data_IF_200323816407
#
_entry.id   IF_200323816407
#
_cell.length_a   1.000
_cell.length_b   1.000
_cell.length_c   1.000
_cell.angle_alpha   90.00
_cell.angle_beta   90.00
_cell.angle_gamma   90.00
#
_symmetry.space_group_name_H-M   'P 1'
#
loop_
_entity.id
_entity.type
_entity.pdbx_description
1 polymer ?
#
# COMPACT_ATOMS: atom_id res chain seq x y z
N UNK A 1 -1.21 -2.42 -29.44
CA UNK A 1 -0.80 -2.95 -27.74
C UNK A 1 -0.10 -1.32 -27.22
N UNK A 2 -0.90 -1.35 -26.33
CA UNK A 2 -0.24 -0.10 -25.67
C UNK A 2 0.25 -0.12 -24.07
N UNK A 3 1.55 -0.64 -23.97
CA UNK A 3 2.61 -1.02 -22.80
C UNK A 3 2.94 0.09 -21.94
N UNK A 4 2.34 0.22 -20.78
CA UNK A 4 3.14 0.88 -19.87
C UNK A 4 3.91 0.62 -18.78
N UNK A 5 4.97 0.87 -18.63
CA UNK A 5 5.73 0.38 -17.61
C UNK A 5 5.57 1.75 -16.87
N UNK A 6 4.93 1.45 -15.42
CA UNK A 6 4.70 2.71 -14.67
C UNK A 6 6.08 3.10 -13.87
N UNK A 7 5.99 4.25 -14.52
CA UNK A 7 6.78 5.41 -13.88
C UNK A 7 6.11 6.45 -12.60
N UNK A 8 4.91 5.67 -12.19
CA UNK A 8 3.96 6.86 -11.67
C UNK A 8 4.21 7.03 -10.13
N UNK A 9 5.08 5.83 -9.29
CA UNK A 9 5.80 6.20 -8.57
C UNK A 9 7.22 6.39 -8.03
N UNK A 10 7.82 6.02 -9.86
CA UNK A 10 9.05 6.82 -10.23
C UNK A 10 9.45 7.89 -10.21
N UNK A 11 9.13 8.93 -8.47
CA UNK A 11 9.59 10.16 -9.44
C UNK A 11 10.25 10.50 -10.17
N UNK A 12 10.61 11.52 -10.63
CA UNK A 12 11.71 12.07 -11.73
C UNK A 12 12.79 12.25 -11.04
N UNK A 13 13.41 12.47 -9.51
CA UNK A 13 14.12 12.33 -8.87
C UNK A 13 15.24 10.89 -8.74
N UNK A 14 14.39 9.78 -8.58
CA UNK A 14 14.48 8.70 -8.36
C UNK A 14 15.45 7.75 -9.68
N UNK A 15 14.59 8.55 -10.93
CA UNK A 15 14.93 8.03 -12.24
C UNK A 15 15.23 9.19 -13.43
N UNK A 16 16.19 9.33 -14.02
CA UNK A 16 16.64 10.08 -15.39
C UNK A 16 15.10 9.22 -16.49
N UNK A 17 14.17 10.44 -16.93
CA UNK A 17 13.51 10.03 -17.58
C UNK A 17 13.71 9.02 -19.12
N UNK A 18 15.07 9.30 -19.23
CA UNK A 18 15.78 8.70 -20.77
C UNK A 18 16.17 7.05 -20.45
N UNK A 19 16.55 6.61 -18.96
CA UNK A 19 16.22 5.65 -18.58
C UNK A 19 15.15 4.88 -18.28
N UNK A 20 14.11 5.51 -18.01
CA UNK A 20 12.57 4.76 -18.33
C UNK A 20 12.13 4.46 -19.51
N UNK A 21 12.54 5.70 -20.63
CA UNK A 21 12.45 5.37 -22.09
C UNK A 21 13.42 3.96 -22.34
N UNK A 22 14.19 4.14 -22.40
CA UNK A 22 15.31 2.91 -22.73
C UNK A 22 14.60 1.37 -22.18
N UNK A 23 14.68 1.79 -20.84
CA UNK A 23 14.05 0.37 -20.45
C UNK A 23 12.45 -0.24 -21.15
N UNK A 24 11.54 0.81 -20.94
CA UNK A 24 10.56 0.84 -21.76
C UNK A 24 10.48 0.14 -23.51
N UNK A 25 11.78 0.86 -23.81
CA UNK A 25 11.93 0.23 -25.56
C UNK A 25 12.07 -1.25 -25.30
N UNK A 26 13.11 -1.66 -24.81
CA UNK A 26 13.60 -2.90 -24.87
C UNK A 26 12.63 -3.84 -24.09
N UNK A 27 11.67 -3.43 -23.44
CA UNK A 27 10.74 -4.48 -22.92
C UNK A 27 9.58 -4.34 -24.04
N UNK A 28 8.97 -3.59 -24.94
CA UNK A 28 8.37 -3.29 -26.52
C UNK A 28 9.09 -3.95 -27.36
N UNK A 29 10.21 -4.43 -27.56
CA UNK A 29 10.98 -5.16 -28.42
C UNK A 29 10.91 -6.57 -28.23
N UNK A 30 11.03 -6.85 -26.74
CA UNK A 30 10.89 -8.50 -26.38
C UNK A 30 9.32 -8.97 -26.53
N UNK A 31 8.51 -7.67 -26.09
CA UNK A 31 7.31 -8.58 -26.79
C UNK A 31 6.81 -8.35 -27.70
N UNK A 32 6.96 -7.48 -28.75
CA UNK A 32 7.17 -7.75 -30.25
C UNK A 32 7.61 -9.13 -30.79
N UNK A 33 8.57 -9.38 -30.19
CA UNK A 33 9.23 -10.70 -30.99
C UNK A 33 8.56 -11.54 -30.42
N UNK A 34 7.73 -11.55 -29.23
CA UNK A 34 7.05 -13.01 -28.70
C UNK A 34 5.79 -12.92 -30.04
N UNK A 35 5.17 -11.91 -30.08
CA UNK A 35 4.24 -11.92 -30.88
C UNK A 35 2.45 -12.16 -29.86
N UNK A 36 1.76 -12.46 -30.33
CA UNK A 36 0.13 -12.23 -30.08
C UNK A 36 -0.06 -13.78 -29.08
N UNK A 37 0.71 -14.59 -30.24
CA UNK A 37 -0.10 -16.00 -29.17
C UNK A 37 0.49 -16.33 -28.38
N UNK A 38 1.74 -16.02 -28.03
CA UNK A 38 2.80 -16.65 -26.91
C UNK A 38 2.41 -15.47 -26.07
N UNK A 39 1.86 -14.21 -25.79
CA UNK A 39 1.82 -13.26 -24.66
C UNK A 39 0.26 -13.80 -24.35
N UNK A 40 -0.73 -14.25 -25.18
CA UNK A 40 -1.85 -15.14 -24.86
C UNK A 40 -1.89 -15.80 -24.15
N UNK A 41 -1.09 -16.87 -24.05
CA UNK A 41 -0.71 -17.99 -23.85
C UNK A 41 -0.07 -17.58 -22.55
N UNK A 42 1.24 -16.63 -22.36
CA UNK A 42 1.54 -16.68 -20.96
C UNK A 42 0.34 -16.18 -19.92
N UNK A 43 -0.38 -15.15 -20.40
CA UNK A 43 -1.61 -14.55 -19.65
C UNK A 43 -2.16 -15.42 -19.21
N UNK A 44 -2.50 -16.18 -20.04
CA UNK A 44 -3.80 -17.41 -19.41
C UNK A 44 -3.07 -17.86 -18.32
N UNK A 45 -1.36 -18.36 -18.45
CA UNK A 45 -0.99 -19.15 -17.32
C UNK A 45 -1.24 -18.60 -16.51
N UNK A 46 -0.81 -17.00 -16.12
CA UNK A 46 -0.51 -16.60 -15.33
C UNK A 46 -2.19 -16.30 -14.48
N UNK A 47 -3.35 -16.47 -15.17
CA UNK A 47 -3.74 -16.35 -14.15
C UNK A 47 -4.91 -17.32 -13.83
N UNK A 48 -4.42 -18.84 -14.88
CA UNK A 48 -4.83 -20.16 -14.54
C UNK A 48 -4.54 -20.03 -12.94
N UNK A 49 -2.95 -19.74 -12.87
CA UNK A 49 -2.22 -20.29 -11.61
C UNK A 49 -3.00 -18.98 -9.90
N UNK A 50 -3.16 -17.81 -10.34
CA UNK A 50 -3.84 -16.92 -9.48
C UNK A 50 -5.06 -17.60 -9.12
N UNK A 51 -5.83 -17.88 -10.01
CA UNK A 51 -7.49 -18.28 -9.62
C UNK A 51 -7.21 -19.84 -9.02
N UNK A 52 -6.29 -20.61 -8.89
CA UNK A 52 -5.87 -21.33 -7.97
C UNK A 52 -5.76 -21.73 -6.93
N UNK A 53 -5.23 -20.28 -6.68
CA UNK A 53 -4.85 -19.99 -5.38
C UNK A 53 -6.23 -19.07 -4.20
N UNK A 54 -7.71 -17.92 -5.63
CA UNK A 54 -7.74 -17.05 -4.74
C UNK A 54 -9.40 -17.23 -5.23
N UNK A 55 -9.77 -18.59 -5.83
CA UNK A 55 -11.19 -18.63 -6.54
C UNK A 55 -11.84 -19.12 -5.40
N UNK A 56 -13.48 -18.69 -5.38
CA UNK A 56 -14.50 -18.97 -4.02
C UNK A 56 -15.29 -19.51 -5.11
N UNK A 57 -15.86 -20.65 -4.31
CA UNK A 57 -17.15 -21.10 -5.06
C UNK A 57 -18.19 -20.98 -4.35
N UNK A 58 -19.29 -20.10 -4.97
CA UNK A 58 -20.74 -20.21 -4.82
C UNK A 58 -21.68 -20.69 -5.05
N UNK A 59 -22.22 -21.64 -3.83
CA UNK A 59 -23.52 -22.54 -5.03
C UNK A 59 -24.86 -22.08 -4.47
N UNK A 60 -25.48 -21.87 -5.72
CA UNK A 60 -27.25 -21.37 -5.45
C UNK A 60 -27.51 -19.88 -5.83
N UNK A 61 -26.03 -18.80 -6.37
CA UNK A 61 -26.07 -17.80 -6.46
C UNK A 61 -25.22 -17.35 -6.92
N UNK A 62 -25.76 -17.30 -8.74
CA UNK A 62 -24.85 -17.07 -9.64
C UNK A 62 -24.17 -15.54 -9.64
N UNK A 63 -25.16 -14.61 -9.22
CA UNK A 63 -25.11 -12.97 -9.32
C UNK A 63 -23.91 -12.97 -8.23
N UNK A 64 -23.94 -13.65 -6.88
CA UNK A 64 -23.28 -13.93 -5.76
C UNK A 64 -21.66 -14.08 -6.12
N UNK A 65 -21.74 -15.02 -7.02
CA UNK A 65 -20.23 -15.66 -7.82
C UNK A 65 -20.00 -15.25 -9.06
N UNK A 66 -20.85 -14.13 -9.67
CA UNK A 66 -20.02 -13.18 -10.59
C UNK A 66 -19.53 -11.96 -10.05
N UNK A 67 -20.02 -11.66 -8.97
CA UNK A 67 -19.44 -10.55 -8.10
C UNK A 67 -18.56 -10.69 -7.40
N UNK A 68 -18.25 -12.03 -6.53
CA UNK A 68 -17.31 -12.22 -5.98
C UNK A 68 -16.06 -12.07 -6.82
N UNK A 69 -16.21 -13.35 -7.91
CA UNK A 69 -14.86 -13.20 -9.05
C UNK A 69 -14.37 -12.02 -9.83
N UNK A 70 -15.38 -10.93 -9.83
CA UNK A 70 -14.80 -9.72 -10.49
C UNK A 70 -14.24 -8.71 -9.55
N UNK A 71 -14.47 -8.50 -8.27
CA UNK A 71 -13.91 -8.33 -7.58
C UNK A 71 -12.18 -8.33 -7.00
N UNK A 72 -12.38 -10.04 -7.50
CA UNK A 72 -10.78 -10.64 -6.92
C UNK A 72 -9.81 -10.05 -8.36
N UNK A 73 -10.23 -10.45 -9.31
CA UNK A 73 -10.21 -9.88 -10.81
C UNK A 73 -9.61 -8.87 -10.84
N UNK A 74 -10.01 -7.55 -10.47
CA UNK A 74 -9.80 -6.07 -9.96
C UNK A 74 -8.83 -6.16 -8.95
N UNK A 75 -8.87 -6.48 -7.97
CA UNK A 75 -7.60 -6.44 -7.00
C UNK A 75 -6.47 -7.60 -7.62
N UNK A 76 -6.14 -8.90 -8.56
CA UNK A 76 -5.42 -9.13 -8.52
C UNK A 76 -4.95 -9.03 -9.75
N UNK A 77 -5.62 -8.20 -10.90
CA UNK A 77 -4.91 -7.32 -12.20
C UNK A 77 -4.61 -5.99 -11.57
N UNK A 78 -4.75 -5.30 -10.01
CA UNK A 78 -4.30 -3.56 -9.79
C UNK A 78 -2.94 -4.12 -9.60
N UNK A 79 -2.93 -5.13 -8.38
CA UNK A 79 -1.75 -5.32 -7.79
C UNK A 79 -0.64 -6.81 -7.97
N UNK A 80 0.07 -6.73 -8.45
CA UNK A 80 0.95 -8.53 -8.60
C UNK A 80 1.63 -8.89 -7.30
N UNK A 81 2.08 -7.84 -6.43
CA UNK A 81 3.39 -8.05 -5.39
C UNK A 81 4.90 -8.01 -6.14
N UNK A 82 4.89 -8.34 -7.48
CA UNK A 82 6.32 -8.38 -7.94
C UNK A 82 7.44 -6.52 -7.84
N UNK A 83 6.96 -6.16 -7.50
CA UNK A 83 7.83 -4.86 -7.04
C UNK A 83 7.17 -4.24 -6.11
N UNK A 84 8.01 -4.15 -4.77
CA UNK A 84 8.10 -3.36 -3.74
C UNK A 84 8.11 -2.10 -3.73
N UNK A 85 8.51 -1.38 -4.63
CA UNK A 85 7.98 0.10 -4.82
C UNK A 85 7.03 0.72 -5.81
N UNK A 86 5.81 -0.70 -5.66
CA UNK A 86 4.13 -0.35 -5.96
C UNK A 86 3.42 -0.45 -5.05
N UNK A 87 2.74 -0.14 -4.59
CA UNK A 87 1.06 0.03 -3.73
C UNK A 87 0.18 -0.28 -4.67
N UNK A 88 -1.33 -0.19 -3.97
CA UNK A 88 -2.29 -0.40 -3.76
C UNK A 88 -3.32 0.93 -3.41
N UNK A 89 -3.72 1.90 -3.90
CA UNK A 89 -4.75 2.86 -3.48
C UNK A 89 -6.18 2.50 -3.70
N UNK A 90 -6.80 2.81 -2.77
CA UNK A 90 -8.81 2.76 -2.55
C UNK A 90 -9.43 2.37 -3.64
N UNK A 91 -8.96 2.62 -4.86
CA UNK A 91 -9.59 2.59 -6.25
C UNK A 91 -8.94 1.85 -7.13
N UNK A 92 -7.61 1.38 -6.71
CA UNK A 92 -6.90 1.37 -7.92
C UNK A 92 -6.34 1.61 -9.18
N UNK A 93 -6.02 1.38 -10.00
CA UNK A 93 -5.95 1.94 -10.81
C UNK A 93 -6.72 2.74 -12.25
N UNK A 94 -7.75 1.71 -11.97
CA UNK A 94 -9.32 1.76 -12.65
C UNK A 94 -9.99 3.67 -12.22
N UNK A 95 -9.97 3.73 -10.74
CA UNK A 95 -10.62 5.19 -10.11
C UNK A 95 -9.83 6.17 -10.54
N UNK A 96 -11.03 6.88 -11.59
CA UNK A 96 -10.40 8.46 -11.59
C UNK A 96 -10.21 9.22 -10.47
N UNK A 97 -11.06 8.95 -9.24
CA UNK A 97 -10.71 9.87 -7.76
C UNK A 97 -9.55 8.68 -7.07
N UNK A 98 -8.74 9.87 -6.49
CA UNK A 98 -7.46 9.59 -6.26
C UNK A 98 -6.15 9.46 -6.75
N UNK A 99 -6.46 9.18 -7.98
CA UNK A 99 -5.01 9.10 -8.78
C UNK A 99 -4.05 7.85 -8.51
N UNK A 100 -4.79 6.90 -8.43
CA UNK A 100 -3.78 5.55 -7.72
C UNK A 100 -2.57 5.71 -6.84
N UNK A 101 -3.08 7.04 -5.74
CA UNK A 101 -2.09 7.17 -4.46
C UNK A 101 -2.72 5.80 -3.60
N UNK A 102 -1.48 6.03 -2.73
CA UNK A 102 -1.93 4.85 -1.64
C UNK A 102 -2.23 5.79 -0.19
N UNK A 103 -3.52 5.00 0.47
CA UNK A 103 -4.52 5.83 1.57
C UNK A 103 -3.88 4.59 2.70
N UNK A 104 -4.37 4.57 3.85
CA UNK A 104 -4.63 3.15 4.51
C UNK A 104 -5.18 2.20 4.28
N UNK A 105 -6.41 2.56 3.15
CA UNK A 105 -6.70 1.42 2.63
C UNK A 105 -6.47 -0.22 2.51
N UNK A 106 -4.99 0.46 1.91
CA UNK A 106 -4.02 -0.70 1.58
C UNK A 106 -3.77 -1.84 3.03
N UNK A 107 -3.52 -0.98 3.89
CA UNK A 107 -3.15 -1.62 5.26
C UNK A 107 -4.75 -2.60 5.77
N UNK A 108 -5.85 -1.21 5.50
CA UNK A 108 -6.90 -2.14 6.62
C UNK A 108 -7.60 -2.58 5.80
N UNK A 109 -7.27 -2.68 4.57
CA UNK A 109 -8.49 -4.08 3.53
C UNK A 109 -7.48 -4.60 2.43
N UNK A 110 -6.83 -4.08 1.97
CA UNK A 110 -5.79 -4.72 0.70
C UNK A 110 -5.25 -5.93 1.27
N UNK A 111 -4.19 -5.85 2.44
CA UNK A 111 -3.55 -6.54 2.97
C UNK A 111 -4.09 -8.04 3.15
N UNK A 112 -5.57 -7.98 4.02
CA UNK A 112 -6.21 -8.96 4.53
C UNK A 112 -6.69 -9.86 3.38
N UNK A 113 -7.23 -9.21 2.36
CA UNK A 113 -7.08 -9.74 0.97
C UNK A 113 -6.12 -10.55 0.64
N UNK A 114 -4.85 -10.02 0.50
CA UNK A 114 -3.52 -10.49 -0.04
C UNK A 114 -3.20 -11.81 0.70
N UNK A 115 -3.11 -11.47 2.10
CA UNK A 115 -2.42 -12.88 2.80
C UNK A 115 -3.85 -13.89 2.31
N UNK A 116 -4.91 -13.95 2.36
CA UNK A 116 -5.88 -14.70 2.54
C UNK A 116 -5.75 -15.48 0.80
N UNK A 117 -5.41 -14.74 -0.21
CA UNK A 117 -5.63 -15.34 -1.77
C UNK A 117 -4.61 -15.33 -2.21
N UNK A 118 -3.00 -14.83 -2.39
CA UNK A 118 -1.98 -14.56 -2.90
C UNK A 118 -0.89 -15.06 -2.38
N UNK A 119 0.09 -15.20 -2.96
CA UNK A 119 1.37 -15.59 -2.34
C UNK A 119 1.64 -14.58 -1.08
N UNK A 120 2.60 -14.96 -0.12
CA UNK A 120 2.99 -14.46 1.13
C UNK A 120 3.87 -12.88 0.67
N UNK A 121 4.53 -12.97 -0.62
CA UNK A 121 5.71 -12.24 -1.25
C UNK A 121 4.64 -10.96 -1.42
N UNK A 122 3.67 -10.95 -2.08
CA UNK A 122 2.51 -9.93 -1.98
C UNK A 122 2.06 -9.22 -1.35
N UNK A 123 1.49 -9.39 -0.36
CA UNK A 123 1.64 -8.91 1.22
C UNK A 123 2.61 -8.15 1.71
N UNK A 124 3.45 -9.05 1.44
CA UNK A 124 5.12 -8.85 2.13
C UNK A 124 5.51 -7.11 1.34
N UNK A 125 5.23 -7.05 0.26
CA UNK A 125 5.61 -6.08 -0.45
C UNK A 125 5.04 -4.96 -0.25
N UNK A 126 3.89 -5.17 -0.03
CA UNK A 126 3.45 -3.93 0.53
C UNK A 126 3.41 -3.46 1.68
N UNK A 127 4.47 -3.87 2.63
CA UNK A 127 4.63 -3.48 4.00
C UNK A 127 5.74 -3.08 3.88
N UNK A 128 7.11 -3.60 2.50
CA UNK A 128 7.99 -3.38 2.40
C UNK A 128 8.03 -1.87 1.70
N UNK A 129 7.46 -1.82 0.96
CA UNK A 129 6.88 -0.38 0.61
C UNK A 129 7.02 0.70 1.51
N UNK A 130 6.41 0.64 2.78
CA UNK A 130 5.88 0.88 3.63
C UNK A 130 7.22 1.99 4.76
N UNK A 131 7.97 0.78 4.42
CA UNK A 131 9.61 0.70 4.89
C UNK A 131 10.13 1.55 4.32
N UNK A 132 11.00 1.63 3.40
CA UNK A 132 10.95 2.22 2.50
C UNK A 132 10.98 3.44 2.37
N UNK A 133 9.72 3.87 2.75
CA UNK A 133 9.46 5.50 3.26
C UNK A 133 9.22 5.69 4.39
N UNK A 134 10.08 5.31 5.27
CA UNK A 134 10.33 5.23 6.63
C UNK A 134 10.90 6.80 6.83
N UNK A 135 11.80 7.18 6.09
CA UNK A 135 12.70 8.53 6.19
C UNK A 135 11.83 9.77 5.57
N UNK A 136 10.82 9.50 4.67
CA UNK A 136 9.59 10.52 4.35
C UNK A 136 8.56 10.68 5.72
N UNK A 137 8.47 9.60 6.31
CA UNK A 137 7.37 9.40 7.06
C UNK A 137 8.02 10.17 8.24
N UNK A 138 9.34 10.24 8.45
CA UNK A 138 10.20 10.95 10.08
C UNK A 138 9.88 12.64 9.43
N UNK A 139 10.42 12.77 7.57
CA UNK A 139 10.71 14.40 7.48
C UNK A 139 9.29 14.70 7.80
N UNK A 140 8.04 14.39 7.40
CA UNK A 140 7.09 14.46 7.49
C UNK A 140 6.66 14.58 9.38
N UNK A 141 7.21 13.96 9.92
CA UNK A 141 6.11 13.91 11.22
C UNK A 141 7.24 15.35 11.86
N UNK A 142 8.85 15.70 11.65
CA UNK A 142 9.52 16.78 11.45
C UNK A 142 9.26 18.25 11.02
N UNK A 143 8.12 18.41 10.26
CA UNK A 143 7.82 19.53 10.07
C UNK A 143 6.91 19.45 10.54
N UNK A 144 5.90 18.96 11.33
CA UNK A 144 4.82 19.24 12.12
C UNK A 144 6.12 19.46 13.90
N UNK A 145 6.91 19.26 13.78
CA UNK A 145 7.56 19.61 15.18
C UNK A 145 7.84 18.07 16.22
N UNK A 146 7.41 17.21 15.71
CA UNK A 146 7.77 15.79 16.35
C UNK A 146 9.72 15.48 15.84
N UNK A 147 10.11 14.76 17.07
CA UNK A 147 11.76 14.76 16.90
C UNK A 147 11.72 13.25 17.45
N UNK A 148 13.19 12.92 17.01
CA UNK A 148 13.65 11.75 17.89
C UNK A 148 13.17 10.42 17.25
N UNK A 149 13.35 10.70 15.55
CA UNK A 149 13.05 9.77 14.61
C UNK A 149 11.65 9.49 14.54
N UNK A 150 10.58 10.18 15.52
CA UNK A 150 9.05 10.00 15.31
C UNK A 150 8.41 9.96 13.53
N UNK A 151 7.96 9.10 13.34
CA UNK A 151 7.77 8.85 11.89
C UNK A 151 6.15 8.75 11.76
N UNK A 152 5.67 10.15 10.91
CA UNK A 152 3.76 10.18 10.38
C UNK A 152 4.02 9.73 8.92
N UNK A 153 3.57 8.48 8.60
CA UNK A 153 3.18 8.59 7.35
C UNK A 153 2.23 9.24 6.70
N UNK A 154 2.35 9.62 5.24
CA UNK A 154 1.56 10.41 5.14
C UNK A 154 0.09 9.87 4.84
N UNK A 155 -0.59 10.44 4.47
CA UNK A 155 -2.13 10.32 4.34
C UNK A 155 -2.82 9.87 3.17
N UNK A 156 -1.82 10.62 2.02
CA UNK A 156 -1.89 9.88 0.48
C UNK A 156 -0.87 10.32 0.08
N UNK A 157 -0.25 9.04 -0.78
CA UNK A 157 1.24 9.28 -1.23
C UNK A 157 1.84 8.23 -2.31
N UNK A 158 2.17 8.49 -2.96
CA UNK A 158 2.82 7.63 -3.94
C UNK A 158 4.14 7.45 -3.83
N UNK A 159 4.98 7.92 -3.63
CA UNK A 159 6.68 7.99 -3.04
C UNK A 159 7.09 8.41 -1.71
N UNK A 160 6.05 8.65 -0.89
CA UNK A 160 6.07 8.66 0.51
C UNK A 160 5.67 10.31 1.13
N UNK A 161 5.99 10.83 0.29
CA UNK A 161 5.72 12.40 0.64
C UNK A 161 4.08 12.55 0.31
N UNK A 162 3.57 13.21 1.39
CA UNK A 162 2.16 13.79 1.79
C UNK A 162 1.61 14.74 0.38
N UNK A 163 0.89 14.27 -0.56
CA UNK A 163 0.20 14.94 -1.38
C UNK A 163 -0.70 15.58 -1.35
N UNK A 164 -1.66 15.75 0.10
CA UNK A 164 -2.78 16.65 0.58
C UNK A 164 -1.93 18.06 1.59
N UNK A 165 -0.75 18.38 1.18
CA UNK A 165 -0.45 19.08 2.25
C UNK A 165 -1.41 20.63 2.91
N UNK A 166 -1.93 20.92 1.72
CA UNK A 166 -3.29 21.57 2.22
C UNK A 166 -4.31 21.53 2.96
N UNK A 167 -4.69 20.47 2.98
CA UNK A 167 -5.64 20.10 3.45
C UNK A 167 -5.57 19.76 5.20
N UNK A 168 -6.30 19.64 5.98
CA UNK A 168 -6.16 20.12 7.59
C UNK A 168 -6.42 18.75 7.95
N UNK A 169 -7.37 17.51 7.38
CA UNK A 169 -7.55 16.09 7.65
C UNK A 169 -6.37 15.47 7.57
N UNK A 170 -5.24 15.62 6.81
CA UNK A 170 -3.76 15.03 6.79
C UNK A 170 -3.39 15.17 7.85
N UNK A 171 -3.33 16.06 9.05
CA UNK A 171 -2.82 16.24 10.42
C UNK A 171 -3.26 15.55 10.94
N UNK A 172 -4.92 15.45 11.13
CA UNK A 172 -6.27 15.08 11.69
C UNK A 172 -6.10 13.08 12.40
N UNK A 173 -6.13 12.60 10.72
CA UNK A 173 -6.19 11.84 10.58
C UNK A 173 -4.76 10.41 10.67
N UNK A 174 -4.42 10.67 11.96
CA UNK A 174 -3.27 9.94 12.32
C UNK A 174 -3.59 8.50 12.31
N UNK A 175 -4.57 7.97 12.10
CA UNK A 175 -5.29 6.40 12.49
C UNK A 175 -3.98 5.40 11.13
N UNK A 176 -3.91 6.13 10.39
CA UNK A 176 -3.02 6.22 8.75
C UNK A 176 -1.66 5.12 9.76
N UNK A 177 -0.94 5.45 11.01
CA UNK A 177 0.11 4.75 11.38
C UNK A 177 -0.72 3.66 12.38
N UNK A 178 -1.70 3.75 13.23
CA UNK A 178 -2.36 2.69 13.50
C UNK A 178 -2.27 1.33 12.27
N UNK A 179 -3.15 1.79 11.43
CA UNK A 179 -3.48 0.82 10.36
C UNK A 179 -1.91 0.08 10.19
N UNK A 180 -1.02 1.10 9.71
CA UNK A 180 0.60 0.19 9.51
C UNK A 180 1.04 -0.64 10.31
N UNK A 181 0.76 -0.04 11.91
CA UNK A 181 1.18 -0.83 12.94
C UNK A 181 0.51 -2.11 12.94
N UNK A 182 -0.82 -2.13 12.43
CA UNK A 182 -1.10 -3.48 12.73
C UNK A 182 -1.53 -4.50 11.72
N UNK A 183 -0.89 -4.03 10.26
CA UNK A 183 -1.08 -4.46 9.58
C UNK A 183 0.44 -5.69 9.21
N UNK A 184 1.65 -4.48 10.06
CA UNK A 184 2.52 -5.33 10.05
C UNK A 184 2.68 -6.38 11.17
N UNK A 185 1.31 -6.24 12.30
CA UNK A 185 1.42 -7.13 13.37
C UNK A 185 0.63 -8.35 13.01
N UNK A 186 -0.29 -7.76 12.10
CA UNK A 186 -1.14 -9.26 11.49
C UNK A 186 -0.39 -9.88 10.12
N UNK A 187 0.30 -9.07 9.65
CA UNK A 187 1.42 -10.20 8.93
C UNK A 187 2.19 -11.27 9.13
N UNK A 188 3.02 -10.23 10.53
CA UNK A 188 3.90 -11.27 11.18
C UNK A 188 3.27 -12.57 11.93
N UNK A 189 1.98 -12.24 12.53
CA UNK A 189 1.46 -13.19 13.23
C UNK A 189 0.43 -14.25 12.02
N UNK A 190 0.17 -14.08 10.65
CA UNK A 190 -0.34 -14.86 9.87
C UNK A 190 0.69 -15.47 9.52
N UNK A 191 1.43 -15.20 8.98
CA UNK A 191 2.69 -16.10 8.05
C UNK A 191 3.69 -16.41 8.99
N UNK A 192 3.90 -15.93 10.24
CA UNK A 192 5.09 -16.31 11.30
C UNK A 192 6.57 -15.84 10.48
N UNK A 193 6.62 -14.66 9.25
CA UNK A 193 7.76 -14.32 8.80
C UNK A 193 8.74 -13.28 9.94
N UNK A 194 9.56 -13.73 10.66
CA UNK A 194 10.36 -13.15 11.52
C UNK A 194 11.31 -12.98 10.84
N UNK A 195 11.52 -12.69 9.60
CA UNK A 195 12.46 -12.54 8.89
C UNK A 195 12.09 -10.57 8.17
N UNK A 196 11.21 -10.70 7.96
CA UNK A 196 10.27 -9.81 7.41
C UNK A 196 10.52 -8.78 8.73
N UNK A 197 9.77 -9.20 9.78
CA UNK A 197 9.72 -8.24 11.26
C UNK A 197 11.08 -7.25 11.35
N UNK A 198 12.33 -8.24 11.39
CA UNK A 198 13.27 -8.29 12.39
C UNK A 198 14.07 -6.96 11.37
N UNK A 199 14.09 -7.29 10.01
CA UNK A 199 14.97 -6.50 8.80
C UNK A 199 13.76 -5.59 8.44
N UNK A 200 12.71 -5.15 8.47
CA UNK A 200 12.00 -3.93 7.90
C UNK A 200 10.65 -3.61 9.29
N UNK A 201 10.05 -4.68 9.57
CA UNK A 201 9.02 -4.41 10.51
C UNK A 201 8.95 -3.66 12.01
N UNK A 202 10.75 -4.05 12.26
CA UNK A 202 10.61 -3.12 14.07
C UNK A 202 11.17 -2.15 13.61
N UNK A 203 11.74 -1.29 12.69
CA UNK A 203 11.99 -0.06 12.46
C UNK A 203 11.12 1.00 12.52
N UNK A 204 10.15 0.46 11.14
CA UNK A 204 8.94 1.03 11.01
C UNK A 204 7.67 1.40 12.67
N UNK A 205 7.71 0.10 13.30
CA UNK A 205 6.87 0.00 14.43
C UNK A 205 7.42 0.55 15.68
N UNK A 206 8.79 1.42 15.66
CA UNK A 206 9.52 2.10 16.64
C UNK A 206 9.56 3.60 16.18
N UNK A 207 9.57 4.14 15.08
CA UNK A 207 8.78 5.30 14.45
C UNK A 207 7.77 5.29 14.43
N UNK A 208 6.33 4.73 14.44
CA UNK A 208 5.25 4.90 14.97
C UNK A 208 5.24 4.89 16.53
N UNK A 209 5.67 4.45 17.35
CA UNK A 209 5.56 4.22 18.36
C UNK A 209 6.61 5.68 19.12
N UNK A 210 7.42 6.26 18.83
CA UNK A 210 7.71 7.46 19.01
C UNK A 210 6.86 8.49 18.82
N UNK A 211 5.85 8.35 17.41
CA UNK A 211 4.99 9.53 17.24
C UNK A 211 4.24 9.44 18.04
N UNK A 212 3.66 8.20 18.35
CA UNK A 212 2.34 8.07 19.40
C UNK A 212 2.76 8.70 20.98
N UNK A 213 3.76 8.46 21.23
CA UNK A 213 4.35 8.78 22.30
C UNK A 213 4.58 10.39 22.84
N UNK A 214 5.15 11.12 21.73
CA UNK A 214 4.86 12.49 21.65
C UNK A 214 3.54 12.84 21.55
N UNK A 215 2.42 12.74 20.93
CA UNK A 215 0.82 12.96 20.41
C UNK A 215 0.22 12.32 21.18
N UNK A 216 0.36 11.84 22.65
CA UNK A 216 -0.44 12.38 23.63
C UNK A 216 0.09 12.87 24.34
N UNK A 217 -1.15 13.30 25.07
CA UNK A 217 -1.31 14.13 26.37
C UNK A 217 -1.94 13.89 27.89
N UNK A 218 -1.27 14.16 28.56
CA UNK A 218 -1.66 13.81 30.15
C UNK A 218 -2.90 14.64 30.34
N UNK A 219 -3.99 14.54 30.75
CA UNK A 219 -5.16 14.80 31.21
C UNK A 219 -5.19 14.35 32.81
N UNK A 220 -5.21 15.45 34.02
CA UNK A 220 -4.39 15.26 35.09
C UNK A 220 -6.55 15.24 35.82
N UNK A 221 -6.81 15.82 35.11
CA UNK A 221 -8.69 15.66 34.83
C UNK A 221 -9.02 14.38 34.94
N UNK A 222 -8.65 14.04 33.86
CA UNK A 222 -9.30 12.16 33.74
C UNK A 222 -8.48 11.39 34.22
N UNK A 223 -7.34 11.68 34.90
CA UNK A 223 -6.51 11.07 35.43
C UNK A 223 -5.67 9.63 34.19
N UNK A 224 -5.58 10.29 32.99
CA UNK A 224 -5.32 9.37 31.47
C UNK A 224 -4.18 10.05 30.93
N UNK A 225 -3.82 9.10 29.60
CA UNK A 225 -3.27 10.22 28.60
C UNK A 225 -4.65 10.47 27.72
N UNK A 226 -4.84 11.62 26.68
CA UNK A 226 -5.64 11.96 25.92
C UNK A 226 -4.68 11.90 24.75
N UNK A 227 -5.78 12.32 23.47
CA UNK A 227 -5.33 12.68 22.30
C UNK A 227 -6.31 13.42 21.69
N UNK A 228 -6.05 14.88 21.51
CA UNK A 228 -6.67 15.98 21.17
C UNK A 228 -7.01 16.33 19.50
N UNK A 229 -7.43 16.55 19.04
CA UNK A 229 -7.56 17.06 17.92
C UNK A 229 -7.06 15.86 16.64
N UNK A 230 -7.68 15.25 16.64
CA UNK A 230 -7.73 13.80 15.74
C UNK A 230 -9.35 13.86 14.77
N UNK A 231 -9.08 13.34 13.91
CA UNK A 231 -10.54 12.65 13.05
C UNK A 231 -10.16 11.18 13.15
N UNK A 232 -11.05 10.49 12.69
CA UNK A 232 -11.02 9.10 12.88
C UNK A 232 -11.30 8.87 11.67
N UNK A 233 -11.67 7.33 11.14
CA UNK A 233 -12.27 6.81 9.66
C UNK A 233 -13.76 7.34 9.17
N UNK A 234 -14.32 8.36 9.76
CA UNK A 234 -15.46 9.33 9.96
C UNK A 234 -15.03 10.64 9.80
N UNK A 235 -15.11 10.94 8.77
CA UNK A 235 -13.98 12.38 8.26
C UNK A 235 -14.41 13.91 9.11
N UNK A 236 -15.82 13.44 9.48
CA UNK A 236 -16.45 14.51 9.88
C UNK A 236 -16.72 14.89 11.49
N UNK A 237 -16.37 14.06 11.91
CA UNK A 237 -16.32 14.41 13.47
C UNK A 237 -14.88 14.30 14.25
N UNK A 238 -14.80 15.05 14.74
CA UNK A 238 -13.26 15.39 15.57
C UNK A 238 -13.79 14.98 17.10
#
# INVERSE_FOLDING_TARGET
>A
MIVYKYGVNLSSTNYAPESLLESTKKYLGGIYEKGFDELLSEHIRAWAHKWEMNDISIVGDVAAQQGIRFNIFHLGQTYTGEDARLNIGPKGFTGEKYGGSTYWDTEAYCIPFYLSTAEQKVARNLLVYRYKHLEKAIENAQKLGFSNGAALYPMVTMNGEECHNEWEITFEEIHRNGAIAYAIWDYTRYTGDETYLSQYGLEVLIGISRFWKQRVNWSSEKGKYVMLGVTGPNEYEN
#
